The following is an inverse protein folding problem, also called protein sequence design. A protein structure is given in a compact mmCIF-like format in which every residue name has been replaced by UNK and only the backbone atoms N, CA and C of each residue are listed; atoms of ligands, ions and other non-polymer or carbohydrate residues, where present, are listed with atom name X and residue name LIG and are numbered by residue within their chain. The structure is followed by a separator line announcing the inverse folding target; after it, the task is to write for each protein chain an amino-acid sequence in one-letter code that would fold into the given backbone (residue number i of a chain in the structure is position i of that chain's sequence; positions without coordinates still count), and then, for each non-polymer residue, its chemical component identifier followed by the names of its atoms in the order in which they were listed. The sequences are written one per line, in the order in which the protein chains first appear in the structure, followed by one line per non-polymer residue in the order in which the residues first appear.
data_IF_168596464929
#
_entry.id   IF_168596464929
#
_cell.length_a   1.000
_cell.length_b   1.000
_cell.length_c   1.000
_cell.angle_alpha   90.00
_cell.angle_beta   90.00
_cell.angle_gamma   90.00
#
_symmetry.space_group_name_H-M   'P 1'
#
loop_
_entity.id
_entity.type
_entity.pdbx_description
1 polymer ?
#
# COMPACT_ATOMS: atom_id res chain seq x y z
N UNK A 1 54.42 8.37 -33.87
CA UNK A 1 52.81 8.12 -33.80
C UNK A 1 52.36 7.38 -32.62
N UNK A 2 51.50 8.63 -32.20
CA UNK A 2 51.07 8.09 -30.71
C UNK A 2 49.69 7.63 -30.59
N UNK A 3 49.20 6.33 -30.83
CA UNK A 3 47.62 5.95 -30.76
C UNK A 3 47.05 6.29 -29.56
N UNK A 4 46.18 7.15 -29.62
CA UNK A 4 45.34 7.64 -28.30
C UNK A 4 44.30 6.66 -27.69
N UNK A 5 44.44 5.91 -27.24
CA UNK A 5 43.36 4.94 -27.11
C UNK A 5 41.97 5.94 -25.89
N UNK A 6 41.05 6.10 -26.61
CA UNK A 6 39.73 6.77 -25.99
C UNK A 6 38.89 5.55 -25.14
N UNK A 7 38.99 5.48 -24.06
CA UNK A 7 37.99 4.64 -22.76
C UNK A 7 36.91 5.10 -23.34
N UNK A 8 36.06 4.98 -23.04
CA UNK A 8 34.49 5.09 -22.96
C UNK A 8 33.87 4.78 -22.12
N UNK A 9 34.10 5.24 -21.05
CA UNK A 9 33.59 4.68 -19.39
C UNK A 9 31.73 4.71 -19.92
N UNK A 10 31.83 3.37 -20.55
CA UNK A 10 30.02 3.59 -20.50
C UNK A 10 29.50 3.56 -18.90
N UNK A 11 28.78 4.59 -18.78
CA UNK A 11 27.41 4.85 -17.84
C UNK A 11 26.52 3.80 -17.66
N UNK A 12 26.35 2.69 -16.83
CA UNK A 12 25.28 1.97 -16.47
C UNK A 12 24.37 2.43 -15.62
N UNK A 13 23.39 3.35 -16.55
CA UNK A 13 21.96 3.80 -15.44
C UNK A 13 21.42 2.44 -14.64
N UNK A 14 21.63 1.98 -13.51
CA UNK A 14 20.70 1.03 -13.16
C UNK A 14 19.44 1.82 -13.09
N UNK A 15 18.83 1.11 -14.20
CA UNK A 15 17.27 1.68 -13.92
C UNK A 15 16.67 1.11 -12.80
N UNK A 16 16.43 1.59 -11.19
CA UNK A 16 15.49 0.46 -10.41
C UNK A 16 13.91 0.94 -10.68
N UNK A 17 13.79 -0.55 -10.80
CA UNK A 17 12.66 -1.05 -11.12
C UNK A 17 11.45 -0.84 -10.11
N UNK A 18 10.50 0.31 -10.28
CA UNK A 18 9.17 0.82 -9.31
C UNK A 18 8.24 -0.16 -9.23
N UNK A 19 8.21 -1.34 -8.19
CA UNK A 19 7.29 -2.04 -8.34
C UNK A 19 5.99 -1.21 -8.26
N UNK A 20 5.13 -1.41 -9.05
CA UNK A 20 3.77 -1.27 -9.17
C UNK A 20 2.99 -2.23 -8.84
N UNK A 21 2.07 -1.77 -7.86
CA UNK A 21 1.07 -2.60 -6.94
C UNK A 21 -0.04 -3.39 -8.11
N UNK A 22 -0.30 -4.43 -7.73
CA UNK A 22 -0.73 -5.41 -8.67
C UNK A 22 -1.84 -5.16 -8.04
N UNK A 23 -3.23 -4.49 -8.90
CA UNK A 23 -4.51 -3.83 -8.55
C UNK A 23 -5.70 -4.83 -8.25
N UNK A 24 -5.62 -5.56 -9.11
CA UNK A 24 -6.16 -7.52 -9.42
C UNK A 24 -5.64 -8.35 -8.37
N UNK A 25 -4.83 -8.37 -8.05
CA UNK A 25 -4.06 -9.28 -6.75
C UNK A 25 -4.64 -8.23 -5.45
N UNK A 26 -4.80 -7.33 -5.06
CA UNK A 26 -4.97 -7.10 -3.96
C UNK A 26 -6.53 -6.77 -4.01
N UNK A 27 -7.50 -6.70 -4.62
CA UNK A 27 -8.52 -6.57 -4.95
C UNK A 27 -8.94 -8.10 -4.58
N UNK A 28 -8.19 -8.96 -4.77
CA UNK A 28 -8.63 -10.62 -4.73
C UNK A 28 -8.09 -10.76 -2.82
N UNK A 29 -7.13 -10.39 -2.56
CA UNK A 29 -6.67 -10.16 -1.10
C UNK A 29 -7.67 -9.38 -0.39
N UNK A 30 -8.70 -8.40 -0.60
CA UNK A 30 -9.64 -7.48 -0.10
C UNK A 30 -10.67 -8.59 0.46
N UNK A 31 -11.19 -8.83 -0.58
CA UNK A 31 -12.37 -9.86 -0.98
C UNK A 31 -12.21 -11.22 0.12
N UNK A 32 -11.18 -12.15 -0.15
CA UNK A 32 -10.65 -13.18 0.68
C UNK A 32 -10.83 -13.13 1.97
N UNK A 33 -10.60 -11.71 2.43
CA UNK A 33 -10.23 -11.35 3.79
C UNK A 33 -10.99 -10.48 4.53
N UNK A 34 -12.43 -10.59 3.72
CA UNK A 34 -13.34 -9.64 4.41
C UNK A 34 -13.39 -8.17 4.12
N UNK A 35 -12.27 -7.81 3.73
CA UNK A 35 -12.16 -6.69 3.57
C UNK A 35 -13.25 -5.03 3.58
N UNK A 36 -13.46 -5.81 2.34
CA UNK A 36 -15.01 -5.58 1.53
C UNK A 36 -16.48 -5.74 2.38
N UNK A 37 -16.16 -6.03 2.96
CA UNK A 37 -17.56 -6.03 4.27
C UNK A 37 -17.68 -4.75 5.08
N UNK A 38 -16.40 -4.13 5.35
CA UNK A 38 -16.57 -2.83 5.86
C UNK A 38 -15.81 -1.61 4.98
N UNK A 39 -15.29 -1.85 4.09
CA UNK A 39 -14.53 -0.63 3.47
C UNK A 39 -15.22 -0.92 1.66
N UNK A 40 -15.34 0.63 1.25
CA UNK A 40 -14.68 0.19 -0.32
C UNK A 40 -14.42 1.50 -0.64
N UNK A 41 -14.23 1.58 -1.94
CA UNK A 41 -12.99 2.65 -2.38
C UNK A 41 -13.39 4.12 -2.26
N UNK A 42 -14.73 4.24 -2.52
CA UNK A 42 -14.86 5.74 -1.94
C UNK A 42 -16.13 6.02 -1.28
N UNK A 43 -16.72 4.93 -0.76
CA UNK A 43 -17.40 5.46 0.33
C UNK A 43 -17.58 4.88 1.64
N UNK A 44 -17.48 5.51 2.33
CA UNK A 44 -18.29 5.09 3.98
C UNK A 44 -18.90 3.88 3.81
N UNK A 45 -19.04 2.84 4.62
CA UNK A 45 -19.80 2.12 5.12
C UNK A 45 -19.66 1.63 6.49
N UNK A 46 -19.06 0.82 7.10
CA UNK A 46 -18.64 0.09 8.39
C UNK A 46 -17.57 1.23 8.47
N UNK A 47 -16.38 0.87 7.56
CA UNK A 47 -15.03 1.73 8.07
C UNK A 47 -15.25 2.70 7.11
N UNK A 48 -13.87 3.70 6.88
CA UNK A 48 -13.28 5.01 6.47
C UNK A 48 -13.75 4.02 4.77
N UNK A 49 -13.94 5.23 3.68
CA UNK A 49 -13.96 5.03 2.84
C UNK A 49 -11.90 4.69 2.14
N UNK A 50 -11.85 3.90 1.68
CA UNK A 50 -10.17 3.57 1.25
C UNK A 50 -9.44 4.97 0.67
N UNK A 51 -10.54 5.58 -0.53
CA UNK A 51 -9.82 7.46 -0.68
C UNK A 51 -10.40 8.18 0.75
N UNK A 52 -10.67 7.89 1.33
CA UNK A 52 -10.62 8.97 2.70
C UNK A 52 -9.13 8.32 3.87
N UNK A 53 -8.81 7.04 3.40
CA UNK A 53 -7.79 6.86 4.08
C UNK A 53 -6.24 7.67 3.39
N UNK A 54 -6.62 6.85 2.27
CA UNK A 54 -5.54 7.87 1.39
C UNK A 54 -5.26 9.26 1.49
N UNK A 55 -6.12 10.03 1.77
CA UNK A 55 -6.45 11.47 1.98
C UNK A 55 -5.42 12.05 3.23
N UNK A 56 -6.02 10.71 4.49
CA UNK A 56 -5.30 10.81 5.78
C UNK A 56 -4.03 11.44 5.94
N UNK A 57 -3.13 9.63 5.13
CA UNK A 57 -1.73 9.53 5.47
C UNK A 57 -1.43 10.02 3.63
N UNK A 58 -1.65 10.85 2.98
CA UNK A 58 -1.11 11.16 1.62
C UNK A 58 0.68 11.84 1.67
N UNK A 59 0.32 12.40 2.89
CA UNK A 59 1.81 13.16 3.48
C UNK A 59 2.19 12.30 4.48
N UNK A 60 2.15 11.40 4.86
CA UNK A 60 2.68 10.65 5.73
C UNK A 60 3.73 9.65 5.22
N UNK A 61 4.96 10.13 5.48
CA UNK A 61 5.95 9.20 4.91
C UNK A 61 6.19 7.64 5.37
N UNK A 62 5.33 7.75 7.01
CA UNK A 62 5.47 6.21 7.52
C UNK A 62 3.71 5.32 7.33
N UNK A 63 2.88 5.75 6.07
CA UNK A 63 1.97 5.77 6.01
C UNK A 63 1.65 4.54 5.77
N UNK A 64 2.14 3.88 4.91
CA UNK A 64 2.18 2.22 4.72
C UNK A 64 2.71 1.41 5.69
N UNK A 65 3.53 1.81 6.39
CA UNK A 65 3.64 1.19 7.96
C UNK A 65 3.07 1.24 8.95
N UNK A 66 2.35 2.29 8.83
CA UNK A 66 1.07 2.68 9.64
C UNK A 66 0.15 1.62 9.43
N UNK A 67 -0.59 1.33 8.25
CA UNK A 67 -1.70 0.70 7.55
C UNK A 67 -1.32 -0.95 7.73
N UNK A 68 -0.16 -1.30 7.29
CA UNK A 68 0.28 -1.96 8.06
C UNK A 68 -0.34 -3.24 9.46
N UNK A 69 0.03 -2.02 10.42
CA UNK A 69 0.02 -2.35 11.96
C UNK A 69 -1.46 -2.23 11.74
N UNK A 70 -2.17 -0.96 11.53
CA UNK A 70 -3.99 -1.58 11.31
C UNK A 70 -4.49 -2.63 10.77
N UNK A 71 -3.78 -3.15 9.78
CA UNK A 71 -4.20 -4.50 9.30
C UNK A 71 -4.13 -5.23 9.85
N UNK A 72 -2.78 -5.62 10.65
CA UNK A 72 -2.53 -6.47 10.85
C UNK A 72 -3.18 -6.85 12.55
N UNK A 73 -2.96 -5.79 13.78
CA UNK A 73 -3.11 -5.60 14.75
C UNK A 73 -4.50 -4.87 15.11
N UNK A 74 -5.41 -4.86 14.30
CA UNK A 74 -6.92 -3.84 14.39
C UNK A 74 -6.18 -2.50 14.93
N UNK A 75 -7.67 -1.80 14.92
CA UNK A 75 -7.52 -0.31 14.95
C UNK A 75 -8.80 -0.12 16.03
N UNK A 76 -8.43 1.25 16.71
CA UNK A 76 -9.35 1.75 17.75
C UNK A 76 -9.40 3.09 17.86
N UNK A 77 -10.65 3.73 17.49
CA UNK A 77 -10.89 4.71 17.52
C UNK A 77 -9.72 6.38 16.52
N UNK A 78 -9.60 5.27 15.55
CA UNK A 78 -8.66 6.65 14.73
C UNK A 78 -9.63 7.15 13.83
N UNK A 79 -10.85 6.22 13.57
CA UNK A 79 -12.23 7.05 12.65
C UNK A 79 -13.44 6.63 13.05
N UNK A 80 -13.33 6.40 14.25
CA UNK A 80 -15.21 6.75 15.01
C UNK A 80 -14.89 5.35 15.83
N UNK A 81 -15.96 5.30 16.34
CA UNK A 81 -16.65 3.85 17.36
C UNK A 81 -16.08 2.61 17.04
N UNK A 82 -16.34 2.22 15.83
CA UNK A 82 -16.11 0.73 15.84
C UNK A 82 -14.89 0.19 15.63
N UNK A 83 -13.84 -0.51 16.22
CA UNK A 83 -12.83 -0.33 15.89
C UNK A 83 -12.92 -1.91 14.30
N UNK A 84 -11.52 -1.80 14.02
CA UNK A 84 -11.51 -2.42 13.00
C UNK A 84 -10.72 -4.17 13.79
N UNK A 85 -11.62 -5.13 12.99
CA UNK A 85 -10.70 -6.52 13.74
C UNK A 85 -8.99 -6.49 13.05
N UNK A 86 -8.46 -7.24 14.02
CA UNK A 86 -7.04 -7.55 13.60
C UNK A 86 -6.91 -9.18 12.48
N UNK A 87 -5.95 -9.01 11.53
CA UNK A 87 -6.11 -10.25 10.92
C UNK A 87 -4.77 -11.01 11.11
N UNK A 88 -4.78 -11.69 11.97
CA UNK A 88 -2.99 -12.18 12.33
C UNK A 88 -3.34 -13.40 11.57
N UNK A 89 -3.76 -14.20 10.70
CA UNK A 89 -3.35 -15.18 9.81
C UNK A 89 -2.83 -14.59 8.35
N UNK A 90 -3.19 -13.41 8.38
CA UNK A 90 -2.41 -12.90 6.86
C UNK A 90 -1.09 -12.63 6.89
N UNK A 91 -0.76 -12.88 5.79
CA UNK A 91 1.28 -13.07 5.61
C UNK A 91 1.62 -11.32 5.82
N UNK A 92 2.99 -11.15 5.96
CA UNK A 92 3.42 -9.90 6.17
C UNK A 92 3.22 -9.41 4.66
N UNK A 93 3.42 -10.20 3.79
CA UNK A 93 3.86 -9.69 2.20
C UNK A 93 2.18 -9.65 1.86
N UNK A 94 1.43 -10.03 2.36
CA UNK A 94 -0.09 -9.69 1.52
C UNK A 94 -0.82 -8.45 2.36
N UNK A 95 -0.59 -8.03 3.54
CA UNK A 95 -0.89 -7.14 4.41
C UNK A 95 -0.60 -5.60 3.62
N UNK A 96 1.56 -5.60 3.37
CA UNK A 96 1.78 -4.56 3.13
C UNK A 96 1.59 -4.58 1.42
N UNK A 97 1.09 -5.50 0.49
CA UNK A 97 0.41 -5.54 -0.50
C UNK A 97 -1.05 -4.75 -0.86
N UNK A 98 -1.98 -4.80 0.04
CA UNK A 98 -2.78 -4.09 0.98
C UNK A 98 -3.16 -3.00 1.07
N UNK A 99 -2.05 -2.85 1.77
CA UNK A 99 -1.38 -0.89 2.57
C UNK A 99 -1.15 -0.12 1.34
N UNK A 100 -0.57 -0.85 0.52
CA UNK A 100 0.24 0.04 -0.82
C UNK A 100 -1.09 0.22 -1.78
N UNK A 101 -1.53 -1.02 -2.24
CA UNK A 101 -2.89 -0.41 -2.65
C UNK A 101 -3.77 0.36 -2.20
N UNK A 102 -4.07 0.21 -0.97
CA UNK A 102 -5.52 1.14 -0.18
C UNK A 102 -4.52 3.16 -0.73
N UNK A 103 -3.34 2.96 -0.25
CA UNK A 103 -2.84 4.43 -0.60
C UNK A 103 -2.69 4.57 -2.21
N UNK A 104 -2.82 3.74 -3.30
CA UNK A 104 -3.12 4.21 -4.42
C UNK A 104 -4.55 5.27 -5.00
N UNK A 105 -5.86 4.50 -3.85
CA UNK A 105 -6.69 5.21 -4.41
C UNK A 105 -7.56 6.49 -3.83
N UNK A 106 -6.88 7.21 -4.59
CA UNK A 106 -7.03 8.92 -4.78
C UNK A 106 -8.99 9.19 -4.25
N UNK A 107 -9.39 10.38 -4.02
CA UNK A 107 -10.56 10.74 -4.19
C UNK A 107 -10.88 11.04 -5.20
#
# INVERSE_FOLDING_TARGET
MRTLSLLTAGLLLASGVAHAVDEAAAIELAKNNGCLSCHSAKEKIVGPAYSAVHEKYKDDKDAVASLVQSIQYGSKGKWGRIPMPPHPGMSPADIKTLAEWVMTIKP
#
